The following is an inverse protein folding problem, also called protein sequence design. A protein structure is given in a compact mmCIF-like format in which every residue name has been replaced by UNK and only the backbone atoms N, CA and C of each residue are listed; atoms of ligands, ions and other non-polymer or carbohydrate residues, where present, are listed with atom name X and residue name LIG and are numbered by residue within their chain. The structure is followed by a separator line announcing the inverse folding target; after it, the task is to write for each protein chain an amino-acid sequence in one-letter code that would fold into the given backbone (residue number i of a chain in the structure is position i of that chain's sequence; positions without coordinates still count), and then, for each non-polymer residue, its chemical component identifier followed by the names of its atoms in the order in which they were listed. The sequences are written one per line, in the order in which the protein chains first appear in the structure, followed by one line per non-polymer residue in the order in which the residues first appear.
data_IF_705182792560
#
_entry.id   IF_705182792560
#
_cell.length_a   1.000
_cell.length_b   1.000
_cell.length_c   1.000
_cell.angle_alpha   90.00
_cell.angle_beta   90.00
_cell.angle_gamma   90.00
#
_symmetry.space_group_name_H-M   'P 1'
#
loop_
_entity.id
_entity.type
_entity.pdbx_description
1 polymer ?
#
# COMPACT_ATOMS: atom_id res chain seq x y z
N UNK A 1 -1.97 -35.07 -18.89
CA UNK A 1 -0.48 -35.00 -18.57
C UNK A 1 -0.58 -35.06 -16.62
N UNK A 2 -0.17 -36.21 -16.39
CA UNK A 2 -0.08 -36.01 -14.59
C UNK A 2 1.19 -35.22 -14.45
N UNK A 3 1.01 -33.84 -13.91
CA UNK A 3 2.30 -32.79 -13.41
C UNK A 3 2.82 -33.58 -12.17
N UNK A 4 4.20 -33.66 -12.24
CA UNK A 4 4.83 -34.59 -11.02
C UNK A 4 4.85 -33.33 -10.14
N UNK A 5 4.06 -33.76 -8.64
CA UNK A 5 3.85 -32.54 -7.79
C UNK A 5 5.50 -31.90 -7.07
N UNK A 6 5.86 -32.77 -7.41
CA UNK A 6 7.08 -32.35 -6.59
C UNK A 6 8.22 -31.49 -7.46
N UNK A 7 8.39 -31.49 -8.43
CA UNK A 7 8.73 -30.21 -10.05
C UNK A 7 7.72 -29.32 -9.90
N UNK A 8 6.45 -29.39 -9.67
CA UNK A 8 5.90 -27.83 -9.46
C UNK A 8 5.90 -27.20 -8.44
N UNK A 9 6.76 -27.23 -7.31
CA UNK A 9 7.38 -26.59 -6.21
C UNK A 9 8.78 -26.00 -6.60
N UNK A 10 9.95 -26.40 -7.34
CA UNK A 10 11.28 -26.26 -7.49
C UNK A 10 10.98 -25.14 -8.86
N UNK A 11 10.03 -25.05 -9.05
CA UNK A 11 9.92 -24.21 -10.81
C UNK A 11 9.32 -22.99 -10.48
N UNK A 12 10.16 -21.61 -10.09
CA UNK A 12 9.80 -20.11 -10.07
C UNK A 12 8.75 -19.73 -10.98
N UNK A 13 8.78 -20.56 -12.27
CA UNK A 13 7.69 -19.78 -13.01
C UNK A 13 6.48 -20.77 -13.70
N UNK A 14 6.26 -21.71 -12.53
CA UNK A 14 5.51 -23.28 -12.70
C UNK A 14 3.86 -21.97 -12.94
N UNK A 15 3.24 -21.12 -11.94
CA UNK A 15 1.89 -19.95 -11.95
C UNK A 15 2.01 -19.66 -13.07
N UNK A 16 3.07 -19.22 -13.82
CA UNK A 16 3.11 -18.21 -15.06
C UNK A 16 2.51 -19.25 -16.26
N UNK A 17 2.55 -20.69 -16.11
CA UNK A 17 2.10 -21.45 -17.27
C UNK A 17 0.31 -21.39 -17.13
N UNK A 18 -0.17 -21.19 -15.71
CA UNK A 18 -1.74 -21.29 -15.86
C UNK A 18 -2.30 -19.89 -16.93
N UNK A 19 -2.79 -19.86 -18.12
CA UNK A 19 -2.90 -18.62 -18.87
C UNK A 19 -3.40 -17.90 -17.72
N UNK A 20 -4.53 -18.05 -17.38
CA UNK A 20 -5.72 -17.20 -16.40
C UNK A 20 -4.83 -16.49 -15.49
N UNK A 21 -4.03 -17.34 -14.73
CA UNK A 21 -2.92 -16.10 -13.84
C UNK A 21 -2.10 -15.47 -14.05
N UNK A 22 -1.80 -15.89 -15.69
CA UNK A 22 -0.99 -15.07 -16.39
C UNK A 22 -1.47 -13.47 -16.60
N UNK A 23 -2.66 -13.57 -17.23
CA UNK A 23 -3.19 -12.82 -17.73
C UNK A 23 -3.95 -11.96 -16.40
N UNK A 24 -4.26 -12.54 -15.45
CA UNK A 24 -4.67 -11.89 -14.36
C UNK A 24 -3.38 -10.89 -13.42
N UNK A 25 -2.08 -11.68 -13.08
CA UNK A 25 -1.03 -11.13 -12.91
C UNK A 25 -0.78 -9.40 -13.71
N UNK A 26 -1.16 -9.88 -15.59
CA UNK A 26 -0.53 -8.71 -16.38
C UNK A 26 -1.48 -7.64 -15.74
N UNK A 27 -2.80 -7.73 -15.86
CA UNK A 27 -4.31 -6.75 -15.38
C UNK A 27 -3.36 -6.37 -14.31
N UNK A 28 -3.50 -6.98 -12.76
CA UNK A 28 -3.09 -6.05 -11.66
C UNK A 28 -1.66 -5.35 -11.97
N UNK A 29 -0.49 -5.79 -12.73
CA UNK A 29 0.67 -4.59 -13.18
C UNK A 29 0.16 -3.64 -13.77
N UNK A 30 -0.52 -3.42 -14.65
CA UNK A 30 -1.11 -2.54 -15.20
C UNK A 30 -1.64 -1.41 -14.55
N UNK A 31 -2.71 -2.19 -13.81
CA UNK A 31 -3.94 -1.50 -12.80
C UNK A 31 -2.95 -0.94 -11.53
N UNK A 32 -1.93 -1.60 -10.62
CA UNK A 32 -1.58 -0.65 -10.00
C UNK A 32 -0.47 0.46 -10.34
N UNK A 33 0.18 0.08 -11.32
CA UNK A 33 1.12 1.01 -12.08
C UNK A 33 0.12 2.40 -12.38
N UNK A 34 -1.16 2.22 -13.04
CA UNK A 34 -1.68 3.51 -13.46
C UNK A 34 -2.03 4.27 -12.40
N UNK A 35 -2.35 3.33 -11.18
CA UNK A 35 -2.70 3.68 -9.91
C UNK A 35 -1.92 4.70 -9.57
N UNK A 36 -0.65 4.08 -9.38
CA UNK A 36 0.79 4.57 -8.82
C UNK A 36 1.08 5.42 -9.31
N UNK A 37 0.58 6.05 -10.39
CA UNK A 37 1.03 6.87 -11.24
C UNK A 37 0.25 8.07 -10.82
N UNK A 38 -1.08 7.62 -10.74
CA UNK A 38 -2.22 8.78 -10.25
C UNK A 38 -2.20 9.58 -9.36
N UNK A 39 -1.79 8.58 -8.40
CA UNK A 39 -1.37 9.21 -6.67
C UNK A 39 -0.08 10.38 -6.49
N UNK A 40 0.95 10.07 -7.71
CA UNK A 40 1.82 11.22 -7.73
C UNK A 40 1.37 12.17 -8.64
N UNK A 41 0.40 12.44 -9.45
CA UNK A 41 0.15 13.55 -10.01
C UNK A 41 -0.96 14.33 -9.25
N UNK A 42 -1.78 13.37 -8.54
CA UNK A 42 -3.26 13.92 -7.77
C UNK A 42 -2.15 14.77 -6.37
N UNK A 43 -1.35 14.24 -5.89
CA UNK A 43 -0.55 14.80 -5.05
C UNK A 43 0.30 16.06 -5.43
N UNK A 44 0.68 16.12 -6.43
CA UNK A 44 1.60 17.96 -6.92
C UNK A 44 -0.14 18.69 -7.46
N UNK A 45 -1.14 18.18 -8.32
CA UNK A 45 -1.98 18.75 -8.65
C UNK A 45 -2.93 19.16 -6.97
N UNK A 46 -2.89 18.85 -6.13
CA UNK A 46 -3.71 19.35 -5.04
C UNK A 46 -2.40 20.35 -4.39
N UNK A 47 -1.22 20.35 -4.59
CA UNK A 47 -0.49 21.00 -3.98
C UNK A 47 -0.47 22.38 -5.50
N UNK A 48 -0.50 22.16 -6.11
CA UNK A 48 -0.51 23.48 -6.72
C UNK A 48 -1.77 24.14 -7.04
N UNK A 49 -2.70 23.43 -6.84
CA UNK A 49 -4.14 24.15 -6.57
C UNK A 49 -4.44 24.65 -5.07
N UNK A 50 -3.85 24.66 -4.47
CA UNK A 50 -3.90 24.97 -3.62
C UNK A 50 -3.35 26.17 -2.83
N UNK A 51 -3.87 27.32 -2.51
CA UNK A 51 -3.61 28.62 -1.94
C UNK A 51 -2.89 28.83 -0.71
N UNK A 52 -2.02 29.41 -0.50
CA UNK A 52 -1.75 29.87 0.82
C UNK A 52 -0.24 28.97 1.10
N UNK A 53 -0.94 29.29 2.63
CA UNK A 53 0.88 28.44 3.72
C UNK A 53 0.96 27.22 3.26
N UNK A 54 2.17 26.64 3.92
CA UNK A 54 2.77 25.43 4.01
C UNK A 54 1.72 24.21 4.31
N UNK A 55 1.13 25.26 5.79
CA UNK A 55 0.30 24.40 6.72
C UNK A 55 -1.26 24.09 6.10
N UNK A 56 -1.53 25.09 4.95
CA UNK A 56 -2.88 24.86 4.42
C UNK A 56 -2.48 23.66 3.18
N UNK A 57 -1.85 23.80 2.75
CA UNK A 57 -1.05 23.14 1.12
C UNK A 57 -1.02 21.11 2.10
N UNK A 58 -0.40 21.54 3.34
CA UNK A 58 -0.22 19.99 3.67
C UNK A 58 -1.45 19.43 4.80
N UNK A 59 -2.69 20.27 4.75
CA UNK A 59 -3.47 19.54 5.57
C UNK A 59 -4.57 19.20 4.30
N UNK A 60 -4.41 20.25 2.65
CA UNK A 60 -5.09 19.70 1.43
C UNK A 60 -4.78 18.53 1.55
N UNK A 61 -3.29 17.86 1.22
CA UNK A 61 -2.75 16.74 1.14
C UNK A 61 -3.15 15.52 2.08
N UNK A 62 -3.28 15.88 3.48
CA UNK A 62 -3.85 14.98 4.19
C UNK A 62 -5.79 14.41 3.88
N UNK A 63 -6.49 15.74 3.62
CA UNK A 63 -7.96 15.07 3.07
C UNK A 63 -7.75 13.97 2.08
N UNK A 64 -6.58 14.06 1.01
CA UNK A 64 -6.65 12.75 -0.15
C UNK A 64 -6.54 11.73 0.71
N UNK A 65 -5.89 10.92 1.67
CA UNK A 65 -5.69 10.17 2.70
C UNK A 65 -6.84 10.11 3.37
N UNK A 66 -7.80 10.84 3.93
CA UNK A 66 -9.31 11.19 4.38
C UNK A 66 -9.92 10.86 3.66
N UNK A 67 -9.98 11.30 2.29
CA UNK A 67 -10.90 11.13 1.29
C UNK A 67 -10.83 9.25 0.67
N UNK A 68 -10.15 8.53 1.07
CA UNK A 68 -10.13 7.66 0.57
C UNK A 68 -10.20 6.61 1.39
N UNK A 69 -9.87 6.89 2.59
CA UNK A 69 -10.22 6.02 3.74
C UNK A 69 -10.86 5.78 4.50
N UNK A 70 -12.32 6.78 4.34
CA UNK A 70 -13.34 6.61 4.79
C UNK A 70 -14.31 5.23 3.77
N UNK A 71 -14.51 5.81 2.54
CA UNK A 71 -15.09 4.70 2.10
C UNK A 71 -14.34 3.49 1.90
N UNK A 72 -12.84 3.30 1.78
CA UNK A 72 -12.65 2.00 1.78
C UNK A 72 -12.47 1.15 3.02
N UNK A 73 -12.58 1.85 4.12
CA UNK A 73 -12.61 0.85 5.45
C UNK A 73 -14.31 0.56 5.23
N UNK A 74 -15.02 1.41 5.06
CA UNK A 74 -16.59 1.04 5.33
C UNK A 74 -16.82 -0.34 4.31
N UNK A 75 -16.42 -0.18 2.93
CA UNK A 75 -16.51 -1.05 2.32
C UNK A 75 -15.55 -2.10 2.41
N UNK A 76 -14.74 -2.35 2.93
CA UNK A 76 -14.08 -3.30 3.43
C UNK A 76 -14.89 -4.39 4.00
N UNK A 77 -14.88 -3.52 5.07
CA UNK A 77 -15.84 -4.66 6.06
C UNK A 77 -17.28 -5.77 5.36
N UNK A 78 -17.63 -4.93 4.26
CA UNK A 78 -18.97 -5.70 3.71
C UNK A 78 -18.67 -6.53 2.53
N UNK A 79 -17.15 -5.98 2.27
CA UNK A 79 -16.54 -6.35 0.74
C UNK A 79 -16.22 -7.94 0.34
N UNK A 80 -16.19 -8.49 1.63
CA UNK A 80 -15.68 -9.95 1.69
C UNK A 80 -16.84 -10.78 1.75
N UNK A 81 -17.70 -10.33 2.59
CA UNK A 81 -19.19 -10.63 2.21
C UNK A 81 -19.82 -11.36 0.73
N UNK A 82 -20.05 -9.76 -0.28
CA UNK A 82 -20.01 -9.89 -1.26
C UNK A 82 -19.19 -10.72 -1.99
N UNK A 83 -18.05 -11.01 -2.10
CA UNK A 83 -16.93 -11.51 -2.72
C UNK A 83 -17.32 -13.19 -2.05
N UNK A 84 -18.04 -13.48 -1.24
CA UNK A 84 -17.97 -15.19 -1.06
C UNK A 84 -19.54 -15.47 -1.81
N UNK A 85 -20.65 -14.63 -2.25
CA UNK A 85 -21.92 -14.45 -2.49
C UNK A 85 -21.85 -14.19 -4.40
N UNK A 86 -20.97 -13.33 -4.77
CA UNK A 86 -21.01 -13.03 -6.27
C UNK A 86 -19.85 -13.46 -6.54
N UNK A 87 -20.10 -13.65 -7.85
CA UNK A 87 -18.94 -13.82 -8.91
C UNK A 87 -17.90 -13.11 -8.78
N UNK A 88 -16.61 -13.65 -8.29
CA UNK A 88 -15.40 -12.50 -7.88
C UNK A 88 -14.68 -11.68 -8.80
N UNK A 89 -15.19 -12.45 -10.49
CA UNK A 89 -14.56 -11.57 -11.64
C UNK A 89 -15.29 -10.47 -11.52
N UNK A 90 -16.90 -10.74 -11.92
CA UNK A 90 -17.62 -9.99 -11.67
C UNK A 90 -17.78 -8.41 -11.10
N UNK A 91 -16.97 -8.51 -10.00
CA UNK A 91 -17.21 -7.52 -8.86
C UNK A 91 -15.26 -6.84 -9.15
N UNK A 92 -14.67 -7.70 -9.32
CA UNK A 92 -13.09 -7.25 -10.22
C UNK A 92 -13.21 -6.29 -11.06
N UNK A 93 -14.29 -6.68 -12.63
CA UNK A 93 -14.50 -6.04 -13.54
C UNK A 93 -15.46 -4.76 -13.09
N UNK A 94 -16.33 -4.65 -12.44
CA UNK A 94 -17.00 -3.44 -11.77
C UNK A 94 -15.98 -2.64 -11.33
N UNK A 95 -15.63 -3.07 -9.83
CA UNK A 95 -14.24 -2.13 -9.15
C UNK A 95 -13.33 -1.33 -10.78
N UNK A 96 -12.89 -2.39 -11.28
CA UNK A 96 -11.61 -1.55 -12.03
C UNK A 96 -12.35 -0.51 -13.10
N UNK A 97 -13.85 -1.23 -13.72
CA UNK A 97 -14.29 -0.10 -14.19
C UNK A 97 -14.77 0.92 -13.64
N UNK A 98 -15.40 1.08 -12.64
CA UNK A 98 -15.48 2.24 -11.33
C UNK A 98 -13.90 3.14 -11.39
N UNK A 99 -12.98 2.55 -11.27
CA UNK A 99 -11.45 3.30 -11.21
C UNK A 99 -11.08 3.93 -12.70
N UNK A 100 -11.77 3.22 -13.50
CA UNK A 100 -11.51 3.97 -15.32
C UNK A 100 -12.13 4.97 -15.26
N UNK A 101 -13.12 4.83 -14.55
CA UNK A 101 -14.49 6.10 -15.17
C UNK A 101 -13.70 7.60 -14.37
N UNK A 102 -13.47 6.68 -12.84
CA UNK A 102 -12.44 8.00 -11.87
C UNK A 102 -11.53 8.56 -12.84
N UNK A 103 -10.76 7.89 -13.41
CA UNK A 103 -9.28 8.03 -14.22
C UNK A 103 -9.34 9.16 -15.19
N UNK A 104 -10.61 8.24 -15.98
CA UNK A 104 -11.07 9.36 -16.79
C UNK A 104 -11.17 11.19 -17.32
N UNK A 105 -12.03 10.58 -16.01
CA UNK A 105 -12.90 12.09 -14.78
C UNK A 105 -11.96 12.78 -14.24
N UNK A 106 -10.82 12.17 -13.93
CA UNK A 106 -9.37 12.97 -13.47
C UNK A 106 -9.27 14.02 -14.81
N UNK A 107 -8.77 13.39 -15.32
CA UNK A 107 -8.18 13.75 -16.62
C UNK A 107 -8.91 14.54 -17.26
N UNK A 108 -10.71 14.31 -17.42
CA UNK A 108 -11.20 15.48 -17.86
C UNK A 108 -11.24 16.63 -17.52
N UNK A 109 -11.40 16.71 -16.47
CA UNK A 109 -11.27 18.18 -15.30
C UNK A 109 -10.20 18.49 -15.24
N UNK A 110 -8.84 17.66 -15.52
CA UNK A 110 -7.50 18.02 -15.90
C UNK A 110 -7.25 18.60 -17.11
N UNK A 111 -7.66 18.40 -17.80
CA UNK A 111 -8.12 19.09 -19.10
C UNK A 111 -8.44 20.39 -19.24
N UNK A 112 -9.76 20.63 -18.45
CA UNK A 112 -10.92 21.54 -18.82
C UNK A 112 -10.58 22.63 -17.70
N UNK A 113 -9.20 23.65 -17.40
CA UNK A 113 -9.30 24.32 -16.56
C UNK A 113 -10.64 25.28 -15.99
N UNK A 114 -11.61 25.27 -16.61
CA UNK A 114 -12.67 26.43 -16.02
C UNK A 114 -13.58 25.26 -15.20
N UNK A 115 -13.54 23.79 -14.99
CA UNK A 115 -13.91 23.47 -13.96
C UNK A 115 -12.84 23.58 -12.43
N UNK A 116 -12.29 23.40 -12.35
CA UNK A 116 -10.28 23.27 -11.45
C UNK A 116 -10.76 25.29 -11.42
N UNK A 117 -11.31 26.17 -11.96
CA UNK A 117 -11.05 27.46 -11.52
C UNK A 117 -12.41 27.75 -10.38
N UNK A 118 -13.14 27.21 -10.97
CA UNK A 118 -15.10 27.51 -10.03
C UNK A 118 -15.08 26.67 -9.33
N UNK A 119 -14.43 25.29 -9.26
CA UNK A 119 -15.03 24.15 -7.75
C UNK A 119 -13.62 23.80 -7.24
N UNK A 120 -12.73 24.47 -7.53
CA UNK A 120 -10.71 24.15 -6.39
C UNK A 120 -10.66 22.50 -6.70
N UNK A 121 -10.06 22.08 -5.99
CA UNK A 121 -9.98 20.62 -5.48
C UNK A 121 -11.07 19.84 -4.92
N UNK A 122 -12.07 20.25 -5.08
CA UNK A 122 -13.31 19.75 -4.05
C UNK A 122 -13.94 18.55 -5.10
N UNK A 123 -13.76 18.51 -6.60
CA UNK A 123 -13.73 17.27 -7.58
C UNK A 123 -13.39 16.41 -7.54
N UNK A 124 -11.83 16.86 -6.95
CA UNK A 124 -10.94 15.87 -7.05
C UNK A 124 -10.87 14.94 -5.71
N UNK A 125 -11.01 15.21 -4.92
CA UNK A 125 -12.04 14.47 -3.59
C UNK A 125 -13.05 13.78 -3.41
N UNK A 126 -13.92 14.11 -4.29
CA UNK A 126 -15.37 13.38 -4.60
C UNK A 126 -14.63 12.54 -5.58
N UNK A 127 -13.65 12.50 -6.39
CA UNK A 127 -13.38 11.56 -7.31
C UNK A 127 -12.51 10.18 -6.55
N UNK A 128 -11.01 10.49 -5.53
CA UNK A 128 -10.74 10.00 -4.69
C UNK A 128 -11.85 9.10 -3.65
N UNK A 129 -12.79 9.48 -2.97
CA UNK A 129 -13.57 9.20 -2.25
C UNK A 129 -14.05 7.67 -3.54
N UNK A 130 -14.65 8.32 -4.77
CA UNK A 130 -15.68 6.96 -5.27
C UNK A 130 -14.16 6.23 -5.94
N UNK A 131 -12.30 6.17 -5.37
CA UNK A 131 -12.01 4.97 -5.77
C UNK A 131 -11.96 4.59 -4.61
N UNK A 132 -11.77 4.78 -3.46
CA UNK A 132 -12.03 3.99 -1.74
C UNK A 132 -12.61 3.21 -2.12
N UNK A 133 -14.11 3.41 -2.81
CA UNK A 133 -15.04 2.75 -2.87
C UNK A 133 -14.64 1.44 -3.55
N UNK A 134 -14.21 1.77 -4.99
CA UNK A 134 -13.46 0.26 -5.55
C UNK A 134 -12.11 -0.38 -5.21
N UNK A 135 -11.60 0.19 -4.28
CA UNK A 135 -10.64 -0.48 -3.85
C UNK A 135 -11.23 -0.73 -2.73
N UNK A 136 -11.76 -0.77 -1.85
CA UNK A 136 -12.55 -1.22 -0.82
C UNK A 136 -13.33 -2.48 -1.06
N UNK A 137 -13.83 -2.77 -2.09
CA UNK A 137 -14.20 -4.49 -3.00
C UNK A 137 -12.93 -5.29 -3.38
N UNK A 138 -12.07 -4.29 -3.90
CA UNK A 138 -10.72 -4.81 -4.95
C UNK A 138 -10.02 -5.85 -3.36
N UNK A 139 -9.93 -5.09 -2.31
CA UNK A 139 -8.62 -6.14 -1.40
C UNK A 139 -9.24 -7.36 -0.95
N UNK A 140 -10.27 -7.44 -0.71
CA UNK A 140 -11.01 -8.83 -0.49
C UNK A 140 -10.66 -10.00 -1.71
N UNK A 141 -11.54 -9.19 -2.80
CA UNK A 141 -11.76 -9.94 -3.90
C UNK A 141 -10.33 -10.30 -4.78
N UNK A 142 -9.24 -9.68 -4.85
CA UNK A 142 -7.93 -10.11 -5.57
C UNK A 142 -7.55 -11.35 -5.22
N UNK A 143 -6.91 -11.78 -3.31
CA UNK A 143 -6.77 -12.78 -2.90
C UNK A 143 -7.48 -13.82 -3.23
N UNK A 144 -8.74 -13.78 -3.14
CA UNK A 144 -9.92 -14.83 -3.09
C UNK A 144 -10.04 -15.42 -4.73
N UNK A 145 -10.00 -14.70 -5.47
CA UNK A 145 -10.16 -14.59 -6.89
C UNK A 145 -8.84 -15.56 -7.31
N UNK A 146 -7.43 -15.13 -7.29
CA UNK A 146 -6.36 -15.63 -7.41
C UNK A 146 -6.25 -17.16 -6.63
N UNK A 147 -6.67 -16.94 -5.88
CA UNK A 147 -7.27 -18.89 -4.99
C UNK A 147 -7.49 -19.89 -5.58
N UNK A 148 -8.63 -19.17 -6.57
CA UNK A 148 -9.35 -19.95 -7.31
C UNK A 148 -8.75 -20.29 -9.46
N UNK A 149 -8.04 -19.74 -9.28
CA UNK A 149 -7.36 -19.53 -10.60
C UNK A 149 -5.97 -20.87 -10.63
N UNK A 150 -5.66 -21.24 -9.66
CA UNK A 150 -4.59 -21.37 -9.59
C UNK A 150 -4.66 -22.96 -8.10
N UNK A 151 -3.56 -24.13 -8.32
CA UNK A 151 -3.91 -25.26 -7.65
C UNK A 151 -2.90 -24.67 -6.34
N UNK A 152 -4.14 -25.18 -5.20
CA UNK A 152 -2.76 -25.44 -3.78
C UNK A 152 -1.46 -25.28 -3.42
N UNK A 153 -1.32 -26.22 -4.21
CA UNK A 153 0.47 -26.63 -4.74
C UNK A 153 1.78 -25.44 -5.08
N UNK A 154 0.90 -24.57 -5.44
CA UNK A 154 1.23 -23.02 -6.23
C UNK A 154 1.20 -21.59 -5.65
N UNK A 155 0.11 -21.73 -4.62
CA UNK A 155 -0.06 -20.41 -3.58
C UNK A 155 1.15 -19.90 -3.54
N UNK A 156 2.75 -20.50 -2.77
CA UNK A 156 3.56 -19.59 -2.55
C UNK A 156 4.18 -19.13 -3.76
N UNK A 157 3.89 -19.89 -4.42
CA UNK A 157 4.99 -19.27 -6.13
C UNK A 157 4.25 -18.03 -6.45
N UNK A 158 2.57 -18.21 -6.29
CA UNK A 158 1.58 -17.17 -6.55
C UNK A 158 1.96 -15.89 -5.23
N UNK A 159 2.08 -16.25 -4.49
CA UNK A 159 2.23 -14.97 -3.48
C UNK A 159 3.43 -14.20 -4.00
N UNK A 160 5.01 -14.81 -4.47
CA UNK A 160 5.96 -14.38 -4.76
C UNK A 160 5.76 -13.72 -5.99
N UNK A 161 5.09 -14.05 -7.01
CA UNK A 161 4.80 -13.11 -8.46
C UNK A 161 4.22 -11.53 -7.85
N UNK A 162 2.90 -12.42 -7.07
CA UNK A 162 2.19 -10.99 -6.35
C UNK A 162 3.15 -9.70 -5.42
N UNK A 163 3.75 -10.28 -4.83
CA UNK A 163 5.06 -9.40 -4.50
C UNK A 163 5.50 -8.45 -5.02
N UNK A 164 6.20 -9.07 -6.26
CA UNK A 164 6.85 -8.58 -7.05
C UNK A 164 6.98 -7.93 -7.98
N UNK A 165 5.22 -8.31 -8.30
CA UNK A 165 4.46 -7.16 -9.12
C UNK A 165 3.91 -5.93 -8.64
N UNK A 166 4.00 -5.87 -7.20
CA UNK A 166 3.86 -4.85 -6.34
C UNK A 166 5.14 -3.88 -6.32
N UNK A 167 5.56 -4.60 -5.81
CA UNK A 167 7.40 -3.67 -5.82
C UNK A 167 7.90 -3.05 -6.76
N UNK A 168 7.56 -3.65 -8.49
CA UNK A 168 7.68 -3.39 -8.99
C UNK A 168 7.35 -2.19 -9.56
N UNK A 169 5.59 -1.85 -9.71
CA UNK A 169 4.54 -1.41 -9.77
C UNK A 169 4.59 0.20 -8.81
N UNK A 170 5.20 -0.04 -8.15
CA UNK A 170 5.22 0.80 -6.60
C UNK A 170 6.80 1.52 -6.91
N UNK A 171 8.03 1.13 -7.89
CA UNK A 171 9.19 2.15 -8.41
C UNK A 171 8.92 2.31 -9.31
N UNK A 172 8.39 1.62 -10.69
CA UNK A 172 8.13 2.07 -11.45
C UNK A 172 6.78 3.36 -11.78
N UNK A 173 5.69 3.26 -11.22
CA UNK A 173 4.80 4.10 -11.19
C UNK A 173 5.10 5.31 -10.76
N UNK A 174 5.15 5.83 -9.60
CA UNK A 174 5.64 7.10 -9.48
C UNK A 174 7.22 7.82 -10.20
N UNK A 175 8.02 6.72 -10.73
CA UNK A 175 8.82 7.41 -11.07
C UNK A 175 8.25 8.17 -12.66
N UNK A 176 7.41 7.22 -13.44
CA UNK A 176 7.07 7.66 -14.79
C UNK A 176 6.27 8.62 -14.08
N UNK A 177 5.31 8.58 -13.09
CA UNK A 177 4.33 9.85 -12.85
C UNK A 177 4.83 11.66 -12.30
N UNK A 178 6.29 11.55 -11.98
CA UNK A 178 7.29 12.14 -11.82
C UNK A 178 7.72 12.66 -12.99
N UNK A 179 8.31 11.68 -13.57
CA UNK A 179 8.80 12.52 -15.14
C UNK A 179 7.95 12.78 -15.98
N UNK A 180 6.44 12.39 -16.26
CA UNK A 180 5.65 13.30 -16.42
C UNK A 180 5.21 14.13 -16.14
N UNK A 181 5.26 14.52 -14.73
CA UNK A 181 4.68 15.82 -14.71
C UNK A 181 5.90 16.80 -14.95
N UNK A 182 7.16 16.52 -14.60
CA UNK A 182 8.11 17.08 -14.66
C UNK A 182 8.25 17.73 -16.21
N UNK A 183 7.80 16.76 -17.47
CA UNK A 183 7.81 17.15 -18.71
C UNK A 183 6.26 18.67 -18.51
N UNK A 184 5.78 19.10 -17.51
CA UNK A 184 4.92 20.20 -17.42
C UNK A 184 3.51 19.79 -17.92
N UNK A 185 2.89 18.82 -18.52
CA UNK A 185 1.66 18.52 -19.36
C UNK A 185 0.77 17.04 -17.60
N UNK A 186 0.29 18.13 -16.85
CA UNK A 186 -0.36 17.28 -15.87
C UNK A 186 -1.70 16.47 -16.96
N UNK A 187 -2.29 16.79 -17.97
CA UNK A 187 -3.44 16.19 -18.59
C UNK A 187 -2.52 14.72 -19.60
N UNK A 188 -1.83 15.29 -19.53
CA UNK A 188 -1.21 13.83 -20.59
C UNK A 188 -0.93 12.86 -19.79
N UNK A 189 -0.08 13.46 -18.23
CA UNK A 189 -0.04 12.21 -17.54
C UNK A 189 -1.13 11.29 -16.72
N UNK A 190 -2.18 12.24 -16.78
CA UNK A 190 -3.28 11.41 -16.56
C UNK A 190 -4.39 10.81 -17.63
N UNK A 191 -3.81 11.15 -18.77
CA UNK A 191 -4.12 10.18 -20.26
C UNK A 191 -3.62 8.98 -19.92
N UNK A 192 -2.20 8.71 -19.58
CA UNK A 192 -1.14 7.61 -19.56
C UNK A 192 -2.20 6.92 -18.38
N UNK A 193 -1.72 7.38 -16.84
CA UNK A 193 -2.90 6.40 -16.42
C UNK A 193 -4.05 5.96 -16.70
N UNK A 194 -5.25 6.75 -16.81
CA UNK A 194 -6.08 6.64 -17.76
C UNK A 194 -6.12 5.03 -18.54
N UNK A 195 -5.05 5.47 -19.41
CA UNK A 195 -4.68 4.31 -20.50
C UNK A 195 -4.72 3.30 -19.71
N UNK A 196 -3.32 2.74 -18.81
CA UNK A 196 -3.21 1.92 -18.42
C UNK A 196 -3.97 1.25 -17.38
N UNK A 197 -5.11 2.01 -17.05
CA UNK A 197 -6.29 1.79 -15.84
C UNK A 197 -7.09 0.67 -17.19
N UNK A 198 -7.35 1.36 -18.55
CA UNK A 198 -8.41 1.01 -19.29
C UNK A 198 -7.66 -0.14 -20.11
N UNK A 199 -6.69 -0.32 -20.28
CA UNK A 199 -5.57 -1.21 -20.84
C UNK A 199 -5.85 -2.83 -19.84
N UNK A 200 -5.79 -2.45 -18.42
CA UNK A 200 -6.17 -3.63 -17.09
C UNK A 200 -7.29 -4.19 -17.11
N UNK A 201 -8.72 -2.75 -16.99
CA UNK A 201 -9.54 -3.55 -17.47
C UNK A 201 -9.97 -4.61 -19.09
N UNK A 202 -9.18 -3.87 -20.29
CA UNK A 202 -9.41 -5.19 -21.12
C UNK A 202 -8.45 -6.32 -20.98
N UNK A 203 -7.66 -6.39 -20.47
CA UNK A 203 -6.80 -7.30 -20.00
C UNK A 203 -7.85 -8.75 -19.05
N UNK A 204 -8.33 -8.33 -18.48
CA UNK A 204 -9.24 -9.32 -17.67
C UNK A 204 -10.31 -9.92 -18.28
N UNK A 205 -11.02 -9.16 -19.58
CA UNK A 205 -11.84 -9.79 -19.96
C UNK A 205 -11.90 -11.24 -20.74
N UNK A 206 -10.94 -11.83 -20.93
CA UNK A 206 -10.52 -12.95 -21.66
C UNK A 206 -10.69 -14.02 -20.48
N UNK A 207 -10.37 -13.90 -19.08
CA UNK A 207 -10.36 -14.80 -18.05
C UNK A 207 -11.70 -15.62 -17.59
N UNK A 208 -11.21 -17.09 -17.48
CA UNK A 208 -12.70 -18.10 -17.76
C UNK A 208 -13.50 -17.65 -16.25
N UNK A 209 -14.66 -17.67 -16.34
CA UNK A 209 -15.62 -17.63 -15.55
C UNK A 209 -15.15 -18.54 -14.59
N UNK A 210 -15.15 -17.98 -13.26
CA UNK A 210 -15.05 -19.39 -12.27
C UNK A 210 -16.19 -18.98 -11.31
N UNK A 211 -17.04 -20.58 -11.25
CA UNK A 211 -18.56 -20.37 -10.37
C UNK A 211 -17.59 -19.89 -8.96
N UNK A 212 -18.59 -18.83 -8.34
CA UNK A 212 -18.65 -18.75 -6.86
C UNK A 212 -18.77 -20.38 -5.93
N UNK A 213 -17.56 -20.83 -4.90
CA UNK A 213 -17.76 -22.12 -3.85
C UNK A 213 -19.00 -21.91 -3.64
N UNK A 214 -19.53 -23.31 -3.51
CA UNK A 214 -20.85 -23.57 -3.32
C UNK A 214 -20.68 -23.34 -1.34
N UNK A 215 -20.41 -22.69 -0.71
CA UNK A 215 -19.70 -23.02 1.00
C UNK A 215 -21.29 -23.12 1.76
N UNK A 216 -21.41 -24.59 2.01
CA UNK A 216 -21.90 -24.51 2.93
C UNK A 216 -22.56 -24.18 4.47
N UNK A 217 -21.35 -23.23 4.94
CA UNK A 217 -21.47 -22.55 5.72
C UNK A 217 -21.54 -21.25 5.99
N UNK A 218 -22.75 -20.79 6.12
CA UNK A 218 -23.08 -19.45 6.36
C UNK A 218 -22.72 -18.87 7.87
N UNK A 219 -21.44 -18.66 8.03
CA UNK A 219 -21.15 -17.90 9.45
C UNK A 219 -21.37 -16.38 9.05
N UNK A 220 -21.99 -15.95 10.33
CA UNK A 220 -22.32 -14.45 10.07
C UNK A 220 -20.97 -13.36 9.94
N UNK A 221 -20.85 -13.01 9.43
CA UNK A 221 -19.88 -11.73 8.77
C UNK A 221 -19.12 -10.91 9.82
N UNK A 222 -20.19 -10.42 10.91
CA UNK A 222 -19.81 -10.27 12.03
C UNK A 222 -19.08 -11.22 12.95
N UNK A 223 -19.50 -12.29 12.96
CA UNK A 223 -18.74 -13.30 14.24
C UNK A 223 -17.74 -13.91 13.50
N UNK A 224 -17.00 -13.80 11.78
CA UNK A 224 -15.87 -13.61 11.35
C UNK A 224 -14.75 -13.16 11.69
N UNK A 225 -15.10 -11.59 11.62
CA UNK A 225 -14.59 -10.23 12.01
C UNK A 225 -13.83 -10.35 13.60
N UNK A 226 -15.41 -10.72 14.24
CA UNK A 226 -15.13 -10.35 15.57
C UNK A 226 -14.33 -11.43 15.82
N UNK A 227 -14.44 -12.87 15.33
CA UNK A 227 -13.16 -13.94 15.89
C UNK A 227 -11.92 -13.65 15.22
N UNK A 228 -11.56 -13.23 14.24
CA UNK A 228 -10.20 -12.38 13.90
C UNK A 228 -9.55 -11.12 14.39
N UNK A 229 -10.26 -10.31 15.00
CA UNK A 229 -10.00 -9.11 15.85
C UNK A 229 -9.45 -9.64 17.45
N UNK A 230 -10.49 -10.82 17.91
CA UNK A 230 -10.78 -11.65 19.65
C UNK A 230 -9.33 -12.72 19.40
N UNK A 231 -9.23 -13.04 18.16
CA UNK A 231 -7.39 -13.04 17.96
C UNK A 231 -6.48 -12.81 18.13
N UNK A 232 -6.39 -12.00 17.14
CA UNK A 232 -5.44 -11.13 17.24
C UNK A 232 -4.88 -9.75 18.38
N UNK A 233 -6.08 -9.77 19.29
CA UNK A 233 -6.13 -9.20 20.60
C UNK A 233 -5.37 -9.96 21.72
N UNK A 234 -5.45 -11.05 22.05
CA UNK A 234 -5.35 -11.98 22.71
C UNK A 234 -3.58 -13.11 22.60
N UNK A 235 -3.56 -12.55 21.01
CA UNK A 235 -2.26 -12.79 21.11
C UNK A 235 -0.82 -11.32 21.11
N UNK A 236 -0.29 -11.68 22.00
CA UNK A 236 0.36 -10.43 22.69
C UNK A 236 1.54 -10.04 21.46
N UNK A 237 1.83 -11.62 21.02
CA UNK A 237 3.12 -11.47 20.19
C UNK A 237 2.51 -10.58 18.35
N UNK A 238 1.46 -11.12 18.55
CA UNK A 238 0.67 -10.71 17.25
C UNK A 238 0.44 -9.36 17.33
N UNK A 239 -0.33 -8.73 18.31
CA UNK A 239 -0.95 -7.25 18.58
C UNK A 239 0.32 -6.21 18.79
N UNK A 240 1.80 -7.00 19.12
CA UNK A 240 2.46 -6.16 19.45
C UNK A 240 3.58 -5.88 18.08
N UNK A 241 3.49 -6.91 17.64
CA UNK A 241 4.22 -6.59 16.12
C UNK A 241 3.14 -5.57 14.91
N UNK A 242 1.80 -5.97 15.16
CA UNK A 242 1.11 -5.49 14.54
C UNK A 242 0.72 -3.46 15.03
N UNK A 243 0.86 -3.49 16.25
CA UNK A 243 0.90 -2.45 16.34
C UNK A 243 2.01 -1.38 16.53
N UNK A 244 3.42 -2.29 16.36
CA UNK A 244 4.47 -1.54 15.88
C UNK A 244 4.63 -0.96 13.94
N UNK A 245 3.79 -1.55 13.54
CA UNK A 245 3.79 -1.07 12.16
C UNK A 245 2.85 -0.49 11.84
N UNK A 246 1.27 -0.27 12.92
CA UNK A 246 -0.07 0.60 12.99
C UNK A 246 0.84 1.90 13.35
N UNK A 247 1.56 2.50 14.03
CA UNK A 247 1.86 3.28 14.65
C UNK A 247 3.05 3.90 14.50
N UNK A 248 3.81 2.97 13.43
CA UNK A 248 5.14 3.47 13.09
C UNK A 248 4.54 4.11 11.50
N UNK A 249 3.77 3.63 10.44
CA UNK A 249 3.30 4.20 9.45
C UNK A 249 2.29 5.50 9.56
N UNK A 250 1.21 4.89 11.07
CA UNK A 250 0.18 6.09 11.09
C UNK A 250 1.09 7.56 11.49
N UNK A 251 1.94 7.57 12.59
CA UNK A 251 2.89 8.40 12.89
C UNK A 251 4.42 8.90 11.64
N UNK A 252 4.58 8.17 11.29
CA UNK A 252 5.78 8.56 10.12
C UNK A 252 5.06 9.04 8.87
N UNK A 253 4.24 9.15 8.74
CA UNK A 253 3.42 9.12 7.24
C UNK A 253 4.01 10.34 6.38
N UNK A 254 5.13 11.00 6.25
CA UNK A 254 6.14 11.99 5.45
C UNK A 254 5.50 11.27 4.30
N UNK A 255 5.52 10.78 3.51
CA UNK A 255 5.37 9.98 2.08
C UNK A 255 4.32 10.84 1.48
N UNK A 256 3.08 11.23 1.85
CA UNK A 256 2.37 12.41 1.48
C UNK A 256 3.02 14.04 1.03
N UNK A 257 3.66 14.61 2.27
CA UNK A 257 4.33 15.94 2.15
C UNK A 257 5.18 15.80 0.95
N UNK A 258 5.55 15.20 0.24
CA UNK A 258 6.65 14.54 -0.60
C UNK A 258 6.58 15.88 -1.73
N UNK A 259 5.65 16.37 -2.11
CA UNK A 259 5.26 17.55 -2.76
C UNK A 259 5.76 19.15 -2.08
N UNK A 260 5.47 19.22 -0.77
CA UNK A 260 5.33 20.20 0.31
C UNK A 260 7.16 20.03 -0.17
N UNK A 261 8.00 19.07 0.23
CA UNK A 261 8.97 18.78 0.77
C UNK A 261 10.18 19.42 -0.62
N UNK A 262 9.47 18.99 -1.72
CA UNK A 262 10.51 18.72 -2.85
C UNK A 262 10.39 20.55 -2.88
N UNK A 263 9.25 21.82 -3.48
CA UNK A 263 8.91 22.54 -3.70
C UNK A 263 9.68 23.16 -2.78
N UNK A 264 9.32 23.68 -1.54
CA UNK A 264 9.67 24.40 -0.17
C UNK A 264 10.61 23.95 0.78
N UNK A 265 10.89 23.06 0.81
CA UNK A 265 12.37 22.63 1.55
C UNK A 265 13.47 22.55 0.83
N UNK A 266 13.38 21.88 -0.57
CA UNK A 266 14.54 20.98 -1.20
C UNK A 266 14.90 22.20 -2.30
N UNK A 267 13.67 23.22 -2.83
CA UNK A 267 13.34 24.19 -3.61
C UNK A 267 13.88 24.09 -5.00
N UNK A 268 13.68 22.98 -5.36
CA UNK A 268 14.33 22.12 -6.56
C UNK A 268 13.88 22.81 -7.64
N UNK A 269 13.12 23.93 -7.72
CA UNK A 269 12.27 24.53 -8.95
C UNK A 269 11.52 23.73 -10.33
N UNK A 270 12.02 23.93 -11.10
CA UNK A 270 11.39 23.44 -12.04
C UNK A 270 11.33 21.57 -12.21
N UNK A 271 12.46 21.24 -11.73
CA UNK A 271 12.57 19.94 -11.18
C UNK A 271 12.29 19.58 -9.93
N UNK A 272 11.36 20.11 -9.41
CA UNK A 272 10.31 19.45 -7.67
C UNK A 272 9.57 18.78 -8.15
N UNK A 273 8.16 18.17 -9.20
CA UNK A 273 7.72 17.87 -9.86
C UNK A 273 8.32 16.07 -9.88
N UNK A 274 9.46 16.45 -10.75
CA UNK A 274 10.25 15.21 -11.05
C UNK A 274 10.47 14.17 -10.16
N UNK A 275 11.35 15.46 -9.23
CA UNK A 275 11.49 14.62 -7.71
C UNK A 275 10.96 14.22 -6.66
N UNK A 276 9.50 14.66 -7.01
CA UNK A 276 8.27 13.88 -6.00
C UNK A 276 8.55 12.29 -6.26
N UNK A 277 8.37 12.14 -7.60
CA UNK A 277 8.34 10.85 -8.11
C UNK A 277 9.19 9.93 -8.36
N UNK A 278 10.74 10.24 -7.84
CA UNK A 278 11.69 9.65 -7.59
C UNK A 278 12.00 9.76 -5.84
N UNK A 279 11.40 10.82 -4.92
CA UNK A 279 11.18 10.41 -3.93
C UNK A 279 10.25 9.09 -3.35
N UNK A 280 9.20 9.20 -4.13
CA UNK A 280 7.94 8.41 -4.16
C UNK A 280 8.19 6.74 -4.21
N UNK A 281 9.27 6.36 -5.76
CA UNK A 281 9.71 5.48 -5.78
C UNK A 281 10.76 4.88 -4.97
N UNK A 282 11.51 5.79 -4.18
CA UNK A 282 12.83 5.36 -3.52
C UNK A 282 12.97 4.49 -2.05
N UNK A 283 11.51 4.93 -1.40
CA UNK A 283 11.50 3.09 -0.70
C UNK A 283 10.97 1.40 -1.05
N UNK A 284 10.40 1.82 -2.38
CA UNK A 284 9.92 0.39 -3.05
C UNK A 284 11.49 0.04 -3.46
N UNK A 285 12.39 0.94 -4.30
CA UNK A 285 13.74 0.53 -4.33
C UNK A 285 14.55 -0.01 -3.24
N UNK A 286 14.48 1.03 -2.35
CA UNK A 286 15.12 0.36 -0.39
C UNK A 286 14.34 -1.37 -0.60
N UNK A 287 13.20 -1.40 -0.10
CA UNK A 287 12.78 -2.49 0.05
C UNK A 287 13.11 -3.89 -0.90
N UNK A 288 13.14 -3.49 -2.31
CA UNK A 288 13.64 -4.56 -3.11
C UNK A 288 14.69 -5.22 -3.22
N UNK A 289 15.81 -4.32 -2.55
CA UNK A 289 17.40 -4.33 -2.69
C UNK A 289 17.21 -5.26 -1.10
N UNK A 290 16.55 -4.41 0.04
CA UNK A 290 16.73 -5.38 1.39
C UNK A 290 15.80 -6.52 0.94
N UNK A 291 14.63 -6.59 0.73
CA UNK A 291 14.55 -8.25 0.12
C UNK A 291 15.31 -9.43 0.07
N UNK A 292 15.78 -9.19 -1.76
CA UNK A 292 16.38 -9.38 -2.28
C UNK A 292 17.80 -10.42 -1.08
N UNK A 293 17.94 -9.13 -0.36
CA UNK A 293 19.19 -9.97 1.27
C UNK A 293 18.81 -10.22 1.67
N UNK A 294 17.61 -10.23 2.32
CA UNK A 294 17.03 -11.08 3.27
C UNK A 294 16.28 -12.49 2.63
N UNK A 295 16.03 -12.93 1.13
CA UNK A 295 16.18 -14.27 1.06
C UNK A 295 17.22 -14.78 1.23
N UNK A 296 18.22 -13.98 1.09
CA UNK A 296 19.89 -15.20 1.08
C UNK A 296 19.99 -15.41 2.63
N UNK A 297 19.17 -14.42 3.77
CA UNK A 297 20.18 -13.86 5.23
C UNK A 297 18.63 -13.52 6.00
N UNK A 298 17.35 -14.81 6.23
CA UNK A 298 16.36 -14.40 6.97
C UNK A 298 16.26 -14.33 8.44
N UNK A 299 15.63 -13.22 8.28
CA UNK A 299 15.85 -12.81 9.84
C UNK A 299 15.41 -13.52 11.30
N UNK A 300 15.51 -14.80 10.94
CA UNK A 300 14.52 -16.02 12.05
C UNK A 300 15.07 -16.17 13.18
N UNK A 301 16.23 -15.50 13.81
CA UNK A 301 17.33 -15.54 14.74
C UNK A 301 16.58 -14.19 15.39
N UNK A 302 16.40 -13.89 16.82
CA UNK A 302 16.37 -12.44 17.50
C UNK A 302 14.87 -12.10 16.83
N UNK A 303 14.17 -12.61 15.74
CA UNK A 303 13.13 -11.87 15.22
C UNK A 303 12.67 -10.62 16.02
N UNK A 304 12.21 -10.78 17.09
CA UNK A 304 11.65 -9.78 17.57
C UNK A 304 12.55 -8.53 18.23
N UNK A 305 13.57 -8.46 18.28
CA UNK A 305 14.75 -7.76 18.49
C UNK A 305 14.95 -7.03 17.10
N UNK A 306 14.94 -8.20 16.16
CA UNK A 306 15.17 -7.40 14.21
C UNK A 306 14.06 -6.19 14.38
N UNK A 307 12.77 -6.65 14.88
CA UNK A 307 11.86 -6.04 14.03
C UNK A 307 11.72 -4.58 14.86
N UNK A 308 12.27 -4.79 16.30
CA UNK A 308 12.56 -3.23 17.24
C UNK A 308 13.69 -2.36 16.50
N UNK A 309 14.79 -3.34 15.77
CA UNK A 309 15.42 -2.48 15.32
C UNK A 309 15.22 -1.91 14.20
N UNK A 310 14.56 -2.33 13.12
CA UNK A 310 13.74 -2.07 11.60
C UNK A 310 12.97 -0.59 11.61
N UNK A 311 12.11 -1.18 12.97
CA UNK A 311 11.02 0.27 13.05
C UNK A 311 11.59 1.50 13.66
N UNK A 312 12.55 1.46 14.51
CA UNK A 312 13.32 2.26 15.19
C UNK A 312 14.48 3.04 14.27
N UNK A 313 14.70 2.02 13.12
CA UNK A 313 15.53 2.78 12.02
C UNK A 313 14.64 3.44 10.95
N UNK A 314 13.41 2.90 10.69
CA UNK A 314 12.49 3.62 9.87
C UNK A 314 12.79 5.02 10.87
N UNK A 315 11.55 5.05 12.19
CA UNK A 315 11.74 6.24 12.52
C UNK A 315 12.83 7.23 12.86
N UNK A 316 14.10 6.68 12.47
CA UNK A 316 15.33 8.07 12.41
C UNK A 316 15.51 8.47 11.45
N UNK A 317 15.13 7.25 10.09
CA UNK A 317 15.16 8.29 8.77
C UNK A 317 14.44 8.76 8.12
N UNK A 318 13.31 9.09 9.01
CA UNK A 318 11.96 9.80 8.88
C UNK A 318 12.45 11.36 9.60
N UNK A 319 12.96 11.31 10.79
CA UNK A 319 13.66 12.42 11.25
C UNK A 319 15.06 12.89 10.35
N UNK A 320 15.58 12.17 9.86
CA UNK A 320 16.76 12.92 8.86
C UNK A 320 16.44 13.18 7.13
N UNK A 321 15.09 12.34 7.17
CA UNK A 321 14.64 12.93 6.00
C UNK A 321 13.97 14.41 6.25
N UNK A 322 13.36 14.90 7.47
CA UNK A 322 13.07 16.24 7.47
C UNK A 322 13.78 16.99 7.52
N UNK A 323 15.24 16.53 8.16
CA UNK A 323 16.44 17.88 8.41
C UNK A 323 17.15 17.66 6.87
N UNK A 324 16.92 16.76 5.97
CA UNK A 324 17.50 16.40 4.70
C UNK A 324 17.09 18.15 3.92
N UNK A 325 18.20 18.37 3.25
CA UNK A 325 18.08 19.92 2.30
C UNK A 325 18.61 19.58 0.73
N UNK A 326 19.13 18.03 0.77
CA UNK A 326 19.83 17.80 -0.42
C UNK A 326 19.24 16.52 -0.89
N UNK A 327 18.54 16.63 -2.31
CA UNK A 327 17.96 15.69 -2.70
C UNK A 327 18.55 13.90 -3.16
N UNK A 328 19.66 14.01 -2.97
CA UNK A 328 20.91 12.88 -3.16
C UNK A 328 20.78 12.08 -2.24
N UNK A 329 20.69 12.50 -0.85
CA UNK A 329 20.64 12.51 0.75
C UNK A 329 19.39 11.73 0.58
N UNK A 330 18.19 12.49 0.50
CA UNK A 330 17.19 12.47 0.48
C UNK A 330 16.51 10.86 -0.20
N UNK A 331 17.19 10.71 -0.88
CA UNK A 331 16.97 9.89 -2.05
C UNK A 331 17.43 8.36 -1.31
N UNK A 332 18.70 8.54 -0.78
CA UNK A 332 19.47 7.39 0.29
C UNK A 332 19.00 7.21 1.34
N UNK A 333 17.96 8.28 2.32
CA UNK A 333 17.51 7.86 3.41
C UNK A 333 15.68 7.59 3.29
N UNK A 334 15.55 8.01 1.84
CA UNK A 334 13.94 7.08 1.94
C UNK A 334 14.20 5.90 1.16
N UNK A 335 15.30 5.02 0.96
CA UNK A 335 15.54 4.08 0.11
C UNK A 335 16.12 3.50 1.77
N UNK A 336 16.93 3.59 2.53
CA UNK A 336 16.75 3.08 3.55
C UNK A 336 15.57 3.16 4.45
N UNK A 337 14.74 3.62 4.56
CA UNK A 337 13.36 3.64 5.21
C UNK A 337 12.59 2.79 4.97
N UNK A 338 12.61 2.30 3.22
CA UNK A 338 12.19 1.21 2.70
C UNK A 338 12.95 -0.07 3.13
N UNK A 339 14.15 0.02 3.44
CA UNK A 339 14.86 -1.32 3.45
C UNK A 339 14.24 -1.87 5.25
N UNK A 340 14.22 -0.70 6.23
CA UNK A 340 14.04 -1.05 7.28
C UNK A 340 12.47 -1.50 7.26
N UNK A 341 11.80 -0.82 6.63
CA UNK A 341 10.32 -1.26 6.36
C UNK A 341 9.97 -2.95 5.71
N UNK A 342 10.68 -2.96 4.93
CA UNK A 342 10.83 -4.78 4.33
C UNK A 342 11.38 -5.33 5.52
N UNK A 343 12.53 -5.20 6.66
CA UNK A 343 13.03 -5.69 7.53
C UNK A 343 11.46 -6.15 8.31
N UNK A 344 10.66 -4.99 8.73
CA UNK A 344 9.64 -5.11 9.60
C UNK A 344 8.50 -6.49 9.25
N UNK A 345 8.30 -6.14 7.87
CA UNK A 345 7.33 -6.37 6.53
C UNK A 345 7.12 -7.97 6.93
N UNK A 346 8.55 -8.89 5.86
CA UNK A 346 8.95 -9.67 6.29
C UNK A 346 8.71 -10.43 7.98
N UNK A 347 9.42 -10.09 9.14
CA UNK A 347 9.32 -10.59 10.36
C UNK A 347 7.82 -10.49 10.56
N UNK A 348 6.72 -9.52 10.39
CA UNK A 348 5.73 -9.41 11.02
C UNK A 348 4.38 -10.53 10.40
N UNK A 349 5.06 -11.18 8.61
CA UNK A 349 4.60 -11.48 7.48
C UNK A 349 4.46 -12.89 8.61
N UNK A 350 5.69 -13.48 9.11
CA UNK A 350 6.06 -14.63 9.42
C UNK A 350 5.58 -14.96 10.44
N UNK A 351 5.66 -14.07 11.84
CA UNK A 351 4.83 -14.17 12.97
C UNK A 351 3.53 -14.45 12.69
N UNK A 352 2.91 -14.03 11.89
CA UNK A 352 1.07 -14.52 11.42
C UNK A 352 1.21 -15.44 10.50
N UNK A 353 1.88 -16.20 10.14
CA UNK A 353 1.91 -17.36 9.33
C UNK A 353 2.44 -18.28 10.12
N UNK A 354 3.30 -18.32 11.19
CA UNK A 354 3.61 -19.45 12.26
C UNK A 354 2.66 -19.60 13.02
N UNK A 355 2.44 -18.48 13.76
CA UNK A 355 1.34 -17.76 14.96
C UNK A 355 -0.33 -18.34 14.72
N UNK A 356 -0.89 -17.69 13.38
CA UNK A 356 -2.02 -18.22 12.99
C UNK A 356 -2.80 -19.75 12.41
N UNK A 357 -3.75 -20.32 13.35
CA UNK A 357 -4.49 -21.58 12.39
C UNK A 357 -4.60 -21.24 11.81
N UNK A 358 -4.43 -22.59 10.54
CA UNK A 358 -5.10 -22.85 9.35
C UNK A 358 -6.45 -22.37 9.22
N UNK A 359 -7.35 -22.64 10.07
CA UNK A 359 -9.15 -22.07 10.17
C UNK A 359 -8.97 -20.65 10.41
N UNK A 360 -8.07 -20.13 11.04
CA UNK A 360 -7.62 -18.35 11.09
C UNK A 360 -7.51 -17.83 10.00
N UNK A 361 -6.91 -17.97 9.44
CA UNK A 361 -5.66 -17.72 8.26
C UNK A 361 -6.13 -16.43 7.56
N UNK A 362 -7.41 -16.58 7.23
CA UNK A 362 -8.27 -15.95 6.58
C UNK A 362 -8.77 -14.44 6.96
N UNK A 363 -9.19 -14.61 7.93
CA UNK A 363 -9.70 -13.78 8.93
C UNK A 363 -8.56 -12.88 9.57
N UNK A 364 -7.83 -13.12 10.26
CA UNK A 364 -6.52 -12.77 10.77
C UNK A 364 -5.76 -12.08 9.66
N UNK A 365 -5.58 -12.31 7.97
CA UNK A 365 -5.17 -11.28 7.54
C UNK A 365 -6.01 -10.05 7.15
N UNK A 366 -7.93 -10.83 6.95
CA UNK A 366 -8.79 -9.22 6.79
C UNK A 366 -8.22 -8.55 8.00
N UNK A 367 -8.28 -8.94 9.02
CA UNK A 367 -7.95 -7.88 10.39
C UNK A 367 -6.25 -7.12 9.82
N UNK A 368 -5.33 -7.79 9.41
CA UNK A 368 -4.09 -7.30 9.34
C UNK A 368 -4.08 -5.94 7.79
N UNK A 369 -5.21 -6.52 7.04
CA UNK A 369 -5.24 -5.75 5.42
C UNK A 369 -6.08 -4.56 6.02
N UNK A 370 -7.27 -4.61 6.92
CA UNK A 370 -7.80 -3.18 7.89
C UNK A 370 -6.63 -2.04 8.50
N UNK A 371 -5.52 -3.08 9.43
CA UNK A 371 -4.89 -2.89 9.89
C UNK A 371 -3.74 -1.70 8.60
N UNK A 372 -3.20 -2.40 7.78
CA UNK A 372 -2.12 -1.53 7.03
C UNK A 372 -2.95 -0.45 6.23
N UNK A 373 -4.53 -0.78 5.83
CA UNK A 373 -5.08 0.11 4.60
C UNK A 373 -5.29 1.21 5.75
N UNK A 374 -5.85 1.17 6.88
CA UNK A 374 -6.11 2.20 7.51
C UNK A 374 -4.87 3.43 8.33
N UNK A 375 -3.89 2.68 8.68
CA UNK A 375 -2.59 3.44 9.47
C UNK A 375 -2.17 4.30 7.75
N UNK A 376 -2.35 3.47 6.55
CA UNK A 376 -1.51 4.52 5.52
C UNK A 376 -2.14 5.61 4.96
N UNK A 377 -4.14 5.71 4.88
CA UNK A 377 -4.67 6.72 4.34
C UNK A 377 -4.66 7.46 5.90
N UNK A 378 -5.37 7.34 7.15
CA UNK A 378 -5.17 7.74 8.26
C UNK A 378 -3.59 8.80 8.65
N UNK A 379 -2.90 8.01 8.49
CA UNK A 379 -1.85 8.55 8.90
C UNK A 379 -1.26 9.61 7.72
N UNK A 380 -2.06 10.01 6.70
CA UNK A 380 -1.89 10.91 5.60
C UNK A 380 -2.50 12.05 6.33
N UNK A 381 -3.81 11.88 6.13
CA UNK A 381 -4.79 12.94 7.22
C UNK A 381 -3.95 13.65 8.92
N UNK A 382 -3.14 12.51 9.84
CA UNK A 382 -3.08 12.90 10.57
C UNK A 382 -1.68 14.15 10.13
N UNK A 383 -0.50 13.43 9.61
CA UNK A 383 0.49 14.19 8.87
C UNK A 383 0.03 15.43 8.40
N UNK A 384 -0.87 15.77 8.05
CA UNK A 384 -1.73 16.86 7.02
C UNK A 384 -1.83 17.96 8.31
N UNK A 385 -2.46 17.65 9.28
CA UNK A 385 -2.63 18.24 10.41
C UNK A 385 -1.58 18.55 11.83
N UNK A 386 -1.18 17.70 11.16
CA UNK A 386 0.02 17.99 11.99
C UNK A 386 0.80 18.91 11.55
N UNK A 387 1.65 18.71 10.19
CA UNK A 387 2.16 19.86 9.77
C UNK A 387 1.77 21.33 9.34
N UNK A 388 -0.61 21.22 9.63
CA UNK A 388 -0.86 22.33 9.65
C UNK A 388 -0.65 23.24 10.90
N UNK A 389 -0.24 22.41 12.18
CA UNK A 389 -0.21 23.10 13.72
C UNK A 389 0.92 23.17 14.07
N UNK A 390 1.99 22.30 14.09
CA UNK A 390 3.24 22.52 13.85
C UNK A 390 4.44 23.00 13.40
N UNK A 391 4.22 23.08 11.96
CA UNK A 391 4.67 22.93 10.87
C UNK A 391 5.41 22.07 10.34
N UNK A 392 5.30 22.18 8.86
CA UNK A 392 5.65 20.97 8.04
C UNK A 392 7.24 19.91 8.37
N UNK A 393 8.07 20.44 8.80
CA UNK A 393 9.40 19.70 9.38
C UNK A 393 9.50 19.37 10.78
N UNK A 394 8.75 20.25 11.91
CA UNK A 394 8.45 19.62 12.97
C UNK A 394 7.77 17.99 13.29
N UNK A 395 6.38 18.71 12.26
CA UNK A 395 5.17 17.43 12.55
C UNK A 395 6.18 16.47 12.04
N UNK A 396 7.03 16.20 10.79
CA UNK A 396 7.77 14.87 10.37
C UNK A 396 8.63 14.65 11.20
N UNK A 397 9.45 15.09 12.25
CA UNK A 397 10.24 14.89 13.27
C UNK A 397 9.80 14.48 14.67
N UNK A 398 8.66 15.15 14.98
CA UNK A 398 7.71 14.51 15.92
C UNK A 398 6.81 13.42 15.28
N UNK A 399 6.70 12.74 14.21
CA UNK A 399 6.05 11.48 13.89
C UNK A 399 7.11 10.36 13.80
N UNK A 400 8.38 10.88 13.64
CA UNK A 400 10.12 9.99 13.88
C UNK A 400 10.17 10.02 15.13
N UNK A 401 9.98 10.86 15.93
CA UNK A 401 10.00 10.37 17.43
C UNK A 401 9.54 9.63 18.06
N UNK A 402 7.92 10.20 17.74
CA UNK A 402 6.97 9.03 18.30
C UNK A 402 7.08 7.86 18.21
N UNK A 403 7.18 7.53 16.69
CA UNK A 403 7.91 6.26 16.37
C UNK A 403 8.64 5.07 17.38
N UNK A 404 9.76 6.26 17.81
CA UNK A 404 11.02 5.51 18.53
C UNK A 404 10.28 5.60 19.96
N UNK A 405 9.07 6.28 20.28
CA UNK A 405 9.12 6.25 21.49
C UNK A 405 8.08 4.85 21.77
N UNK A 406 6.80 4.75 20.61
CA UNK A 406 6.35 3.09 20.82
C UNK A 406 6.88 2.24 20.50
N UNK A 407 8.11 2.23 19.74
CA UNK A 407 8.89 0.97 20.42
C UNK A 407 9.19 0.51 21.42
N UNK A 408 10.30 1.85 22.01
CA UNK A 408 10.55 1.75 23.51
C UNK A 408 8.89 1.06 24.67
N UNK A 409 7.61 1.80 23.76
CA UNK A 409 7.03 1.54 24.78
C UNK A 409 6.73 -0.32 24.45
N UNK A 410 6.39 -0.56 23.45
CA UNK A 410 5.89 -1.83 23.25
C UNK A 410 7.18 -2.72 23.57
N UNK A 411 8.09 -2.65 23.18
CA UNK A 411 9.57 -3.47 23.73
C UNK A 411 9.55 -3.70 25.36
N UNK A 412 8.63 -2.45 26.32
CA UNK A 412 8.56 -2.79 28.16
C UNK A 412 7.70 -3.75 27.90
N UNK A 413 6.52 -3.47 27.11
CA UNK A 413 5.21 -3.94 27.65
C UNK A 413 5.42 -5.18 26.83
N UNK A 414 6.12 -5.87 26.14
CA UNK A 414 5.44 -7.09 25.16
C UNK A 414 6.90 -7.90 25.60
N UNK A 415 7.45 -8.94 26.25
CA UNK A 415 8.93 -9.35 26.59
C UNK A 415 8.70 -10.56 26.03
N UNK A 416 7.55 -10.86 25.72
CA UNK A 416 7.87 -12.08 24.65
C UNK A 416 7.95 -11.67 23.31
N UNK A 417 7.26 -10.67 22.64
CA UNK A 417 7.90 -10.26 21.61
C UNK A 417 9.28 -9.99 21.36
N UNK A 418 9.93 -9.23 22.62
CA UNK A 418 11.62 -9.38 22.61
C UNK A 418 12.27 -10.42 22.43
N UNK A 419 11.64 -11.25 23.07
CA UNK A 419 12.63 -12.99 23.23
C UNK A 419 11.88 -13.99 22.13
N UNK A 420 11.76 -13.22 21.49
CA UNK A 420 10.99 -13.97 20.27
C UNK A 420 12.04 -14.52 18.98
N UNK A 421 12.24 -16.11 19.21
CA UNK A 421 13.27 -16.28 18.12
C UNK A 421 11.86 -17.28 17.48
N UNK A 422 12.03 -17.31 15.60
CA UNK A 422 11.38 -17.74 15.03
C UNK A 422 12.13 -19.30 14.58
N UNK A 423 12.82 -19.53 15.03
CA UNK A 423 13.79 -20.79 14.81
C UNK A 423 12.73 -22.06 15.54
N UNK A 424 12.46 -21.31 17.00
CA UNK A 424 11.90 -22.08 18.01
C UNK A 424 10.00 -22.24 17.99
N UNK A 425 9.61 -21.96 16.88
CA UNK A 425 8.13 -22.15 16.67
C UNK A 425 7.82 -22.67 15.55
N UNK A 426 8.86 -23.25 14.66
CA UNK A 426 8.77 -24.05 13.84
C UNK A 426 9.29 -25.59 14.51
#
# INVERSE_FOLDING_TARGET
MKLDKDNLRQDPFAVLRIRDFSIFMLMRFFLILGVQIQVVIVGIQIYNLTPGSTGEKALAMGFIGLAEAIPFILIAIFAGHVADRINRKKIILFSIAFLLLASWTLFYISFNKIYLASLGTFPIYGIIFCTGIARGFLAPTFPAYQSQLIPRVLYANAATWNGNIWQTASVVGPAIGGLLMGFGNISVAYAVSASLVTFSFLIILPITNVPVPKNEIKEKLSNSLTAGFRFVFKNQIMLSALSLDLFAVLLGGAVAMLPIFAHEVLKLGANADMAVGFMRAAPAVGSIIMGIFLAYYPPTKKAGRNLYIAVTGFGICMIAFALSTNIYLTLVILMLSGSFDMVSIIIRTTIMQLTTPDNMRGRVAAVNGIFIGSSNEIGQMESGLAARLIGLIPSVIFGGCMTVLVVSGIMYLAPKLRKLNLDQIT
#
